data_IF_377934551100
#
_entry.id   IF_377934551100
#
_cell.length_a   1.000
_cell.length_b   1.000
_cell.length_c   1.000
_cell.angle_alpha   90.00
_cell.angle_beta   90.00
_cell.angle_gamma   90.00
#
_symmetry.space_group_name_H-M   'P 1'
#
loop_
_entity.id
_entity.type
_entity.pdbx_description
1 polymer ?
#
# COMPACT_ATOMS: atom_id res chain seq x y z
N UNK A 1 10.58 -19.10 16.13
CA UNK A 1 11.34 -18.18 16.34
C UNK A 1 12.49 -18.13 15.44
N UNK A 2 13.06 -17.49 15.42
CA UNK A 2 14.22 -16.93 14.16
C UNK A 2 15.30 -17.09 15.12
N UNK A 3 16.07 -17.79 14.38
CA UNK A 3 17.61 -18.65 15.04
C UNK A 3 18.10 -17.31 15.39
N UNK A 4 19.61 -17.01 16.33
CA UNK A 4 20.99 -16.13 16.39
C UNK A 4 21.32 -15.75 15.31
N UNK A 5 21.92 -17.34 14.85
CA UNK A 5 22.91 -17.53 13.43
C UNK A 5 21.95 -15.96 12.54
N UNK A 6 20.50 -17.13 12.02
CA UNK A 6 20.02 -15.88 11.19
C UNK A 6 20.13 -14.66 11.42
N UNK A 7 20.17 -14.03 12.57
CA UNK A 7 20.05 -12.84 13.01
C UNK A 7 21.26 -12.36 12.66
N UNK A 8 22.63 -12.46 13.03
CA UNK A 8 24.00 -12.18 12.79
C UNK A 8 24.18 -12.59 11.18
N UNK A 9 23.73 -13.45 10.39
CA UNK A 9 23.85 -13.07 9.06
C UNK A 9 23.17 -12.11 8.29
N UNK A 10 21.89 -11.30 9.17
CA UNK A 10 20.82 -10.54 8.45
C UNK A 10 21.56 -9.53 8.83
N UNK A 11 22.37 -9.10 10.16
CA UNK A 11 23.01 -7.75 10.69
C UNK A 11 24.43 -7.77 9.79
N UNK A 12 25.20 -9.21 9.25
CA UNK A 12 26.30 -9.12 8.75
C UNK A 12 25.79 -8.01 7.17
N UNK A 13 25.06 -8.64 6.44
CA UNK A 13 24.72 -8.20 4.96
C UNK A 13 23.75 -7.19 4.66
N UNK A 14 23.39 -6.62 6.22
CA UNK A 14 22.87 -4.98 6.42
C UNK A 14 21.15 -5.51 5.86
N UNK A 15 20.47 -6.26 5.80
CA UNK A 15 19.37 -6.59 6.13
C UNK A 15 18.09 -6.74 7.03
N UNK A 16 19.11 -6.56 8.07
CA UNK A 16 18.24 -6.00 9.93
C UNK A 16 18.87 -4.77 10.42
N UNK A 17 17.96 -3.82 10.54
CA UNK A 17 18.42 -2.41 10.96
C UNK A 17 17.70 -2.17 12.49
N UNK A 18 18.50 -1.74 13.39
CA UNK A 18 17.87 -1.12 14.70
C UNK A 18 17.37 0.70 14.23
N UNK A 19 16.39 0.55 15.08
CA UNK A 19 15.35 1.96 14.75
C UNK A 19 14.73 2.07 16.47
N UNK A 20 14.47 2.88 16.30
CA UNK A 20 13.48 3.98 17.92
C UNK A 20 12.81 4.62 17.07
N UNK A 21 11.63 4.65 17.97
CA UNK A 21 10.44 5.58 17.57
C UNK A 21 10.11 5.76 19.29
N UNK A 22 10.57 7.24 19.51
CA UNK A 22 10.03 7.28 21.07
C UNK A 22 11.18 6.16 22.49
N UNK A 23 10.56 5.60 23.62
CA UNK A 23 11.05 5.07 24.13
C UNK A 23 11.12 3.32 23.29
N UNK A 24 10.59 3.28 21.83
CA UNK A 24 10.43 1.92 21.24
C UNK A 24 11.48 1.48 20.49
N UNK A 25 12.57 0.41 21.33
CA UNK A 25 14.03 0.11 20.47
C UNK A 25 13.32 -0.77 19.91
N UNK A 26 13.69 -1.57 18.66
CA UNK A 26 13.62 -2.34 17.47
C UNK A 26 14.03 -2.90 16.47
N UNK A 27 14.15 -3.91 16.20
CA UNK A 27 15.06 -4.18 15.13
C UNK A 27 14.29 -4.32 13.57
N UNK A 28 14.19 -4.26 12.58
CA UNK A 28 13.62 -4.06 11.75
C UNK A 28 14.10 -4.94 10.03
N UNK A 29 13.57 -6.26 9.37
CA UNK A 29 14.42 -6.62 8.02
C UNK A 29 13.45 -5.62 7.16
N UNK A 30 14.53 -5.09 6.50
CA UNK A 30 14.81 -4.19 5.68
C UNK A 30 14.50 -3.98 3.91
N UNK A 31 14.68 -5.89 4.32
CA UNK A 31 14.75 -6.57 2.85
C UNK A 31 13.64 -8.46 2.99
N UNK A 32 13.75 -8.86 2.58
CA UNK A 32 13.27 -10.20 1.97
C UNK A 32 14.78 -10.77 2.35
N UNK A 33 14.70 -12.18 3.83
CA UNK A 33 15.54 -12.75 3.87
C UNK A 33 15.77 -13.72 4.35
N UNK A 34 15.69 -15.05 3.66
CA UNK A 34 15.63 -16.49 3.66
C UNK A 34 13.75 -16.40 3.46
N UNK A 35 13.12 -17.07 4.84
CA UNK A 35 12.14 -16.79 4.83
C UNK A 35 11.25 -15.85 5.58
N UNK A 36 11.71 -14.93 5.87
CA UNK A 36 11.72 -13.82 6.32
C UNK A 36 11.02 -12.35 5.44
N UNK A 37 9.56 -12.20 5.72
CA UNK A 37 9.70 -11.32 5.02
C UNK A 37 9.83 -9.50 5.20
N UNK A 38 10.63 -8.83 4.38
CA UNK A 38 10.64 -7.67 4.65
C UNK A 38 9.54 -7.07 6.03
N UNK A 39 10.18 -6.08 6.28
CA UNK A 39 8.89 -5.20 7.51
C UNK A 39 8.55 -5.93 8.88
N UNK A 40 9.25 -7.40 8.96
CA UNK A 40 9.28 -7.85 10.31
C UNK A 40 9.79 -7.35 11.22
N UNK A 41 9.15 -7.07 12.04
CA UNK A 41 9.72 -6.36 13.24
C UNK A 41 10.20 -7.31 14.38
N UNK A 42 11.61 -7.35 15.08
CA UNK A 42 11.71 -8.04 16.25
C UNK A 42 11.49 -6.52 17.68
N UNK A 43 10.48 -6.75 18.50
CA UNK A 43 10.83 -6.32 19.78
C UNK A 43 11.51 -7.24 21.04
N UNK A 44 11.73 -6.68 22.07
CA UNK A 44 12.29 -7.68 23.04
C UNK A 44 11.89 -8.86 22.82
N UNK A 45 10.81 -9.42 22.93
CA UNK A 45 10.32 -10.71 23.18
C UNK A 45 9.44 -11.26 22.62
N UNK A 46 9.20 -10.18 21.75
CA UNK A 46 7.80 -10.34 20.17
C UNK A 46 8.35 -9.97 18.87
N UNK A 47 8.16 -11.30 17.92
CA UNK A 47 8.36 -11.03 16.33
C UNK A 47 6.70 -10.59 16.06
N UNK A 48 6.36 -9.38 14.98
CA UNK A 48 5.82 -8.57 14.64
C UNK A 48 5.90 -9.00 12.60
N UNK A 49 5.75 -10.01 12.32
CA UNK A 49 5.91 -10.71 11.14
C UNK A 49 5.56 -9.54 10.28
N UNK A 50 6.24 -9.72 8.72
CA UNK A 50 5.65 -8.84 7.71
C UNK A 50 5.12 -9.37 7.09
N UNK A 51 3.78 -8.66 6.92
CA UNK A 51 2.72 -9.28 6.13
C UNK A 51 3.48 -9.47 4.81
N UNK A 52 3.27 -10.57 4.44
CA UNK A 52 3.38 -11.15 3.38
C UNK A 52 3.66 -11.03 1.52
N UNK A 53 4.21 -11.54 0.54
CA UNK A 53 3.74 -10.86 -0.78
C UNK A 53 2.27 -11.65 -1.08
N UNK A 54 1.55 -11.13 -1.76
CA UNK A 54 0.39 -11.21 -2.69
C UNK A 54 0.60 -11.90 -3.62
N UNK A 55 0.38 -13.36 -4.15
CA UNK A 55 0.73 -13.68 -5.76
C UNK A 55 -0.22 -12.69 -6.64
N UNK A 56 0.29 -12.75 -8.01
CA UNK A 56 -0.95 -12.12 -8.85
C UNK A 56 -1.06 -12.60 -9.94
N UNK A 57 -2.66 -12.93 -10.40
CA UNK A 57 -3.17 -13.54 -11.75
C UNK A 57 -3.45 -12.63 -12.59
N UNK A 58 -3.00 -12.81 -13.87
CA UNK A 58 -3.32 -12.36 -14.76
C UNK A 58 -3.98 -12.87 -15.67
N UNK A 59 -4.80 -13.07 -15.93
CA UNK A 59 -6.18 -13.66 -16.91
C UNK A 59 -7.06 -14.68 -15.63
N UNK A 60 -8.17 -14.34 -15.30
CA UNK A 60 -9.27 -14.76 -14.55
C UNK A 60 -9.53 -15.88 -14.12
N UNK A 61 -9.51 -16.35 -15.50
CA UNK A 61 -10.06 -17.89 -16.32
C UNK A 61 -9.34 -18.92 -15.85
N UNK A 62 -8.38 -18.55 -16.66
CA UNK A 62 -6.89 -19.94 -16.21
C UNK A 62 -6.27 -19.58 -14.38
N UNK A 63 -6.27 -18.17 -14.11
CA UNK A 63 -5.94 -17.96 -13.03
C UNK A 63 -6.80 -18.49 -11.86
N UNK A 64 -7.87 -17.91 -12.11
CA UNK A 64 -8.55 -18.75 -10.68
C UNK A 64 -8.88 -20.37 -10.77
N UNK A 65 -8.59 -21.20 -11.91
CA UNK A 65 -9.27 -22.59 -11.49
C UNK A 65 -7.41 -22.93 -11.09
N UNK A 66 -6.05 -22.95 -11.44
CA UNK A 66 -4.90 -23.13 -11.22
C UNK A 66 -5.04 -22.81 -9.82
N UNK A 67 -4.85 -21.68 -9.37
CA UNK A 67 -4.78 -21.20 -7.83
C UNK A 67 -5.89 -21.75 -7.31
N UNK A 68 -6.49 -22.01 -7.43
CA UNK A 68 -7.92 -22.70 -5.95
C UNK A 68 -8.13 -23.85 -6.39
N UNK A 69 -8.40 -24.51 -5.47
CA UNK A 69 -8.67 -26.37 -5.62
C UNK A 69 -10.19 -26.28 -4.73
N UNK A 70 -10.77 -25.05 -4.08
CA UNK A 70 -11.93 -24.76 -3.16
C UNK A 70 -12.44 -23.35 -3.10
N UNK A 71 -13.20 -23.07 -2.34
CA UNK A 71 -14.03 -22.15 -2.08
C UNK A 71 -13.10 -20.67 -1.34
N UNK A 72 -13.39 -19.55 -2.05
CA UNK A 72 -12.75 -18.51 -1.93
C UNK A 72 -13.28 -17.23 -1.40
N UNK A 73 -12.75 -16.77 -0.55
CA UNK A 73 -13.73 -15.05 -0.24
C UNK A 73 -12.96 -14.24 -0.98
N UNK A 74 -13.63 -13.27 -1.98
CA UNK A 74 -13.66 -12.27 -2.60
C UNK A 74 -13.92 -10.98 -1.85
N UNK A 75 -12.63 -9.98 -1.54
CA UNK A 75 -13.01 -9.10 -0.92
C UNK A 75 -12.38 -7.79 -1.79
N UNK A 76 -12.69 -6.87 -2.16
CA UNK A 76 -12.02 -5.08 -1.99
C UNK A 76 -10.47 -5.07 -1.86
N UNK A 77 -9.75 -5.03 -2.87
CA UNK A 77 -8.56 -4.50 -3.11
C UNK A 77 -8.49 -2.91 -2.51
N UNK A 78 -8.36 -2.47 -1.60
CA UNK A 78 -8.41 -0.76 -1.44
C UNK A 78 -7.21 -0.64 -1.80
N UNK A 79 -7.20 0.54 -2.50
CA UNK A 79 -6.10 1.21 -3.15
C UNK A 79 -5.50 2.20 -1.48
N UNK A 80 -4.23 2.18 -1.25
CA UNK A 80 -4.23 3.11 0.16
C UNK A 80 -2.55 2.53 0.58
N UNK A 81 -2.25 2.29 1.81
CA UNK A 81 -1.05 1.31 2.16
C UNK A 81 -1.49 0.74 3.49
N UNK A 82 -1.02 -0.36 3.53
CA UNK A 82 -0.61 -1.38 4.39
C UNK A 82 -0.23 -1.08 5.57
N UNK A 83 -1.09 -1.45 6.72
CA UNK A 83 -0.42 -0.99 7.95
C UNK A 83 -0.82 -2.63 8.92
N UNK A 84 0.13 -2.36 9.63
CA UNK A 84 0.12 -3.43 11.09
C UNK A 84 -0.08 -2.80 11.96
N UNK A 85 -1.34 -2.95 13.24
CA UNK A 85 -2.06 -2.02 14.11
C UNK A 85 -1.13 -3.35 15.16
N UNK A 86 -1.07 -2.72 16.24
CA UNK A 86 -0.53 -3.83 17.07
C UNK A 86 -0.52 -3.09 18.57
N UNK A 87 -0.93 -3.79 19.83
CA UNK A 87 -0.42 -2.70 21.06
C UNK A 87 0.57 -3.58 21.48
N UNK A 88 1.92 -2.75 22.32
CA UNK A 88 2.88 -3.20 23.16
C UNK A 88 3.36 -2.00 24.30
N UNK A 89 3.20 -2.85 25.66
CA UNK A 89 3.02 -1.98 26.86
C UNK A 89 2.06 -1.15 27.20
N UNK A 90 0.85 -1.70 26.60
CA UNK A 90 -0.42 -0.48 27.03
C UNK A 90 -0.47 0.22 25.66
N UNK A 91 0.17 0.71 25.02
CA UNK A 91 0.23 1.80 23.87
C UNK A 91 0.33 0.61 22.64
N UNK A 92 -0.57 1.85 21.78
CA UNK A 92 -1.38 0.58 20.24
C UNK A 92 -0.36 2.02 19.29
N UNK A 93 0.41 0.64 18.59
CA UNK A 93 1.16 1.52 17.68
C UNK A 93 0.93 0.93 15.56
N UNK A 94 1.45 1.51 15.09
CA UNK A 94 0.86 1.17 13.45
C UNK A 94 2.61 1.11 12.63
N UNK A 95 2.74 0.14 12.44
CA UNK A 95 3.82 -0.73 11.26
C UNK A 95 3.04 -0.50 10.34
N UNK A 96 4.13 0.33 9.26
CA UNK A 96 4.24 0.41 7.91
C UNK A 96 4.66 -1.27 7.39
N UNK A 97 4.19 -1.18 5.79
CA UNK A 97 4.40 -2.21 5.17
C UNK A 97 6.46 -2.75 5.40
N UNK A 98 6.93 -1.40 5.06
CA UNK A 98 8.72 -1.69 5.63
C UNK A 98 9.01 -2.05 7.37
N UNK A 99 8.04 -2.03 7.76
CA UNK A 99 8.13 -2.38 9.42
C UNK A 99 8.58 -1.19 10.09
N UNK A 100 8.90 0.56 9.52
CA UNK A 100 8.85 1.24 10.67
C UNK A 100 7.48 1.95 11.15
N UNK A 101 7.20 2.12 12.39
CA UNK A 101 6.44 2.78 13.40
C UNK A 101 5.84 4.26 12.44
N UNK A 102 5.35 3.95 12.36
CA UNK A 102 4.24 5.35 11.50
C UNK A 102 3.60 6.62 12.18
N UNK A 103 4.07 7.67 12.72
CA UNK A 103 3.60 8.69 13.41
C UNK A 103 2.24 8.99 12.71
N UNK A 104 2.11 9.23 11.68
CA UNK A 104 0.80 9.81 11.66
C UNK A 104 -0.29 8.41 11.52
N UNK A 105 -0.04 7.12 11.29
CA UNK A 105 -1.05 6.31 11.71
C UNK A 105 -1.42 5.90 12.73
N UNK A 106 -0.36 5.89 13.77
CA UNK A 106 -0.16 5.81 15.56
C UNK A 106 -1.16 7.25 15.60
N UNK A 107 -1.00 7.99 15.26
CA UNK A 107 -1.39 8.92 15.90
C UNK A 107 -3.10 9.03 15.79
N UNK A 108 -3.53 8.26 14.66
CA UNK A 108 -4.81 8.99 13.80
C UNK A 108 -5.43 7.14 13.98
N UNK A 109 -5.03 6.35 14.64
CA UNK A 109 -5.45 5.05 14.53
C UNK A 109 -6.74 4.84 15.51
N UNK A 110 -6.86 5.23 16.86
CA UNK A 110 -7.86 5.40 17.45
C UNK A 110 -9.35 6.33 17.22
N UNK A 111 -8.77 7.55 16.29
CA UNK A 111 -9.74 8.05 15.73
C UNK A 111 -11.37 6.52 14.23
N UNK A 112 -10.43 5.71 14.22
CA UNK A 112 -11.17 5.04 13.40
C UNK A 112 -11.54 3.22 13.82
N UNK A 113 -10.17 2.71 14.98
CA UNK A 113 -10.61 1.48 15.32
C UNK A 113 -10.69 1.31 16.66
N UNK A 114 -12.08 0.27 17.02
CA UNK A 114 -12.23 0.45 18.59
C UNK A 114 -10.86 -0.42 19.16
N UNK A 115 -10.21 0.27 19.59
CA UNK A 115 -9.04 -0.28 20.60
C UNK A 115 -9.46 -1.64 21.56
N UNK A 116 -10.78 -1.82 22.00
CA UNK A 116 -10.95 -2.74 23.51
C UNK A 116 -10.81 -4.11 22.53
N UNK A 117 -10.55 -4.19 21.52
CA UNK A 117 -10.10 -5.92 20.60
C UNK A 117 -8.91 -6.12 20.97
N UNK A 118 -7.64 -5.01 21.57
CA UNK A 118 -6.63 -5.44 22.10
C UNK A 118 -6.38 -5.57 23.36
N UNK A 119 -7.94 -5.22 24.07
CA UNK A 119 -7.89 -5.41 25.75
C UNK A 119 -8.18 -6.97 25.60
N UNK A 120 -9.29 -7.59 25.29
CA UNK A 120 -9.36 -8.92 24.99
C UNK A 120 -8.64 -9.94 24.42
N UNK A 121 -8.08 -9.75 22.91
CA UNK A 121 -6.85 -9.46 22.33
C UNK A 121 -5.77 -8.91 22.30
N UNK A 122 -4.70 -9.17 23.37
CA UNK A 122 -3.77 -8.27 23.23
C UNK A 122 -2.35 -8.59 22.33
N UNK A 123 -2.57 -10.26 21.63
CA UNK A 123 -1.16 -10.69 20.86
C UNK A 123 -1.94 -9.91 19.05
N UNK A 124 -3.19 -9.78 18.93
CA UNK A 124 -3.38 -9.65 17.59
C UNK A 124 -2.80 -8.43 17.51
N UNK A 125 -2.45 -8.78 15.77
CA UNK A 125 -1.87 -7.54 15.29
C UNK A 125 -3.24 -7.65 13.86
N UNK A 126 -3.49 -6.15 13.80
CA UNK A 126 -4.56 -5.79 12.82
C UNK A 126 -4.02 -5.57 11.35
N UNK A 127 -4.23 -6.23 10.54
CA UNK A 127 -3.30 -6.05 9.30
C UNK A 127 -4.45 -4.81 8.48
N UNK A 128 -4.60 -3.64 8.02
CA UNK A 128 -5.42 -2.48 7.84
C UNK A 128 -5.10 -1.95 6.73
N UNK A 129 -5.66 -1.02 5.47
CA UNK A 129 -5.44 -0.32 4.35
C UNK A 129 -5.62 0.62 4.90
N UNK A 130 -4.87 1.86 5.08
CA UNK A 130 -5.28 3.36 5.16
C UNK A 130 -5.45 4.07 3.91
N UNK A 131 -6.18 4.58 3.62
CA UNK A 131 -6.95 4.96 2.15
C UNK A 131 -7.52 6.15 2.19
N UNK A 132 -7.29 7.26 1.76
CA UNK A 132 -8.26 8.81 1.67
C UNK A 132 -7.30 9.64 0.88
N UNK A 133 -7.97 10.55 0.44
CA UNK A 133 -7.37 11.94 -0.54
C UNK A 133 -6.40 12.94 0.66
N UNK A 134 -6.10 12.89 2.01
CA UNK A 134 -5.40 13.23 2.79
C UNK A 134 -4.36 12.51 3.70
N UNK A 135 -4.19 10.90 2.99
CA UNK A 135 -3.00 9.98 3.19
C UNK A 135 -1.92 10.69 3.28
N UNK A 136 -0.69 10.27 4.00
CA UNK A 136 0.82 11.23 3.60
C UNK A 136 1.57 10.01 2.57
N UNK A 137 0.92 9.08 1.92
CA UNK A 137 2.19 8.25 1.11
C UNK A 137 1.44 8.10 -0.58
N UNK A 138 0.53 7.96 -0.46
CA UNK A 138 0.06 7.45 -1.99
C UNK A 138 -1.24 9.07 -2.31
N UNK A 139 -0.88 8.97 -3.96
CA UNK A 139 -1.85 10.21 -4.16
C UNK A 139 -3.39 9.76 -4.52
N UNK A 140 -3.41 8.19 -4.77
CA UNK A 140 -4.97 7.71 -5.34
C UNK A 140 -5.23 7.75 -4.11
N UNK A 141 -6.84 7.91 -3.74
CA UNK A 141 -7.47 7.36 -3.36
C UNK A 141 -8.91 6.59 -3.62
N UNK A 142 -9.72 5.91 -2.82
CA UNK A 142 -10.84 5.17 -3.41
C UNK A 142 -11.73 6.40 -3.45
N UNK A 143 -12.63 6.20 -4.75
CA UNK A 143 -13.84 7.58 -4.96
C UNK A 143 -14.30 7.74 -3.97
N UNK A 144 -14.97 6.88 -2.87
CA UNK A 144 -15.89 6.41 -1.69
C UNK A 144 -15.21 7.43 -0.65
N UNK A 145 -14.26 7.68 -0.59
CA UNK A 145 -13.77 8.78 0.42
C UNK A 145 -13.47 10.08 0.04
N UNK A 146 -13.97 10.96 0.38
CA UNK A 146 -13.96 12.44 -0.22
C UNK A 146 -13.06 13.33 0.71
N UNK A 147 -12.63 13.25 1.94
CA UNK A 147 -12.02 13.68 2.74
C UNK A 147 -11.15 13.07 3.65
N UNK A 148 -10.03 13.54 4.43
CA UNK A 148 -9.03 12.84 5.59
C UNK A 148 -8.80 11.50 5.41
N UNK A 149 -8.98 10.17 5.91
CA UNK A 149 -8.86 8.89 5.61
C UNK A 149 -9.55 8.09 6.53
N UNK A 150 -9.43 6.62 5.98
CA UNK A 150 -10.37 5.42 6.75
C UNK A 150 -9.30 4.60 6.27
N UNK A 151 -10.08 3.36 7.51
CA UNK A 151 -9.04 2.36 8.00
C UNK A 151 -9.66 1.38 7.46
N UNK A 152 -9.49 0.10 7.05
CA UNK A 152 -10.06 -0.90 6.38
C UNK A 152 -9.35 -2.12 6.60
N UNK A 153 -9.76 -2.84 7.77
CA UNK A 153 -9.37 -4.46 7.81
C UNK A 153 -9.27 -5.23 6.64
N UNK A 154 -8.59 -5.90 6.38
CA UNK A 154 -8.31 -7.22 5.67
C UNK A 154 -7.94 -8.60 6.14
N UNK A 155 -6.76 -8.08 7.18
CA UNK A 155 -6.41 -9.51 7.81
C UNK A 155 -5.99 -9.27 9.25
N UNK A 156 -5.93 -10.37 10.40
CA UNK A 156 -5.62 -10.39 11.57
C UNK A 156 -4.77 -11.69 11.25
N UNK A 157 -3.54 -11.01 11.70
CA UNK A 157 -1.97 -12.12 12.18
C UNK A 157 -2.25 -12.23 14.02
N UNK A 158 -1.25 -12.43 14.03
CA UNK A 158 -1.14 -12.98 15.72
C UNK A 158 0.61 -12.79 15.98
N UNK A 159 0.66 -11.90 16.96
CA UNK A 159 2.46 -12.31 17.56
C UNK A 159 2.76 -13.79 17.66
N UNK A 160 4.37 -13.15 16.90
CA UNK A 160 5.25 -14.68 17.09
C UNK A 160 4.41 -16.01 15.76
N UNK A 161 4.07 -15.41 15.15
CA UNK A 161 3.35 -16.30 14.41
C UNK A 161 3.15 -15.83 12.74
N UNK A 162 3.32 -16.54 11.59
CA UNK A 162 3.58 -16.05 10.54
C UNK A 162 1.95 -16.15 9.58
N UNK A 163 1.21 -16.69 9.85
CA UNK A 163 0.08 -17.08 9.67
C UNK A 163 -1.03 -16.71 9.97
N UNK A 164 -1.94 -16.25 9.27
CA UNK A 164 -3.37 -15.46 9.59
C UNK A 164 -4.06 -16.57 10.43
N UNK A 165 -4.87 -15.81 11.18
CA UNK A 165 -6.50 -15.85 11.63
C UNK A 165 -7.53 -16.63 10.52
N UNK A 166 -8.23 -17.68 11.10
CA UNK A 166 -8.77 -18.48 9.71
C UNK A 166 -9.79 -17.29 9.67
N UNK A 167 -10.40 -17.34 8.12
CA UNK A 167 -10.95 -16.31 7.77
C UNK A 167 -12.37 -15.80 8.18
N UNK A 168 -13.25 -16.83 8.88
CA UNK A 168 -14.53 -17.11 9.55
C UNK A 168 -14.21 -16.64 11.03
N UNK A 169 -13.01 -16.75 11.57
CA UNK A 169 -12.64 -16.24 12.79
C UNK A 169 -12.40 -14.43 13.02
N UNK A 170 -11.93 -14.07 11.75
CA UNK A 170 -11.32 -12.51 11.31
C UNK A 170 -13.12 -11.92 10.85
N UNK A 171 -13.87 -12.72 10.56
CA UNK A 171 -15.45 -12.05 10.59
C UNK A 171 -15.68 -11.75 11.78
N UNK A 172 -15.72 -13.00 12.79
CA UNK A 172 -16.71 -12.70 13.95
C UNK A 172 -15.92 -11.92 14.92
N UNK A 173 -14.91 -11.42 14.58
CA UNK A 173 -14.10 -10.10 15.51
C UNK A 173 -14.42 -9.04 14.82
N UNK A 174 -13.76 -9.06 13.84
CA UNK A 174 -14.77 -7.30 13.06
C UNK A 174 -16.38 -7.53 13.77
N UNK A 175 -17.23 -8.31 13.44
CA UNK A 175 -18.32 -8.24 14.00
C UNK A 175 -18.84 -7.85 15.71
N UNK A 176 -17.92 -8.70 16.80
CA UNK A 176 -17.83 -8.29 18.03
C UNK A 176 -17.70 -6.59 18.34
N UNK A 177 -15.89 -6.27 17.28
CA UNK A 177 -15.76 -5.05 17.71
C UNK A 177 -16.20 -4.14 17.14
N UNK A 178 -16.90 -4.33 15.81
CA UNK A 178 -17.33 -3.44 14.77
C UNK A 178 -16.40 -2.45 14.46
N UNK A 179 -15.35 -3.77 13.87
CA UNK A 179 -14.22 -2.79 13.18
C UNK A 179 -14.06 -2.88 11.83
N UNK A 180 -13.89 -1.51 11.60
CA UNK A 180 -13.76 -0.70 10.13
C UNK A 180 -13.01 -1.98 9.21
N UNK A 181 -13.84 -2.64 8.00
CA UNK A 181 -13.45 -3.85 7.22
C UNK A 181 -13.44 -3.38 5.77
N UNK A 182 -12.63 -3.68 4.75
CA UNK A 182 -12.36 -4.23 3.57
C UNK A 182 -14.19 -4.48 2.71
N UNK A 183 -15.11 -4.25 1.74
CA UNK A 183 -16.00 -4.62 1.42
C UNK A 183 -15.62 -6.17 1.24
N UNK A 184 -16.63 -6.98 1.44
CA UNK A 184 -16.80 -8.79 0.78
C UNK A 184 -17.76 -9.09 0.10
N UNK A 185 -17.59 -8.93 -1.33
CA UNK A 185 -18.70 -9.43 -2.03
C UNK A 185 -19.11 -11.12 -2.17
N UNK A 186 -18.93 -11.56 -1.31
CA UNK A 186 -18.72 -13.24 -0.72
C UNK A 186 -18.10 -14.23 -0.49
N UNK A 187 -18.27 -15.58 -0.59
CA UNK A 187 -17.53 -16.59 -0.74
C UNK A 187 -17.89 -17.40 -2.56
N UNK A 188 -17.01 -17.56 -3.09
CA UNK A 188 -17.44 -17.78 -4.40
C UNK A 188 -16.52 -19.26 -4.56
N UNK A 189 -16.65 -20.02 -5.83
CA UNK A 189 -15.97 -21.56 -6.47
C UNK A 189 -14.95 -20.80 -7.82
N UNK A 190 -14.18 -22.08 -8.09
CA UNK A 190 -13.67 -22.14 -9.03
C UNK A 190 -14.54 -22.10 -10.57
N UNK A 191 -15.53 -22.13 -9.95
CA UNK A 191 -16.79 -22.48 -11.09
C UNK A 191 -17.52 -21.26 -11.90
N UNK A 192 -17.12 -19.80 -10.65
CA UNK A 192 -17.62 -18.91 -10.79
C UNK A 192 -17.14 -17.49 -11.54
N UNK A 193 -16.41 -17.88 -12.40
CA UNK A 193 -15.45 -17.22 -12.91
C UNK A 193 -15.87 -15.82 -13.63
N UNK A 194 -17.23 -16.17 -13.99
CA UNK A 194 -18.03 -15.15 -14.92
C UNK A 194 -18.50 -14.21 -14.40
N UNK A 195 -19.42 -14.40 -12.98
CA UNK A 195 -19.81 -13.62 -11.91
C UNK A 195 -18.83 -12.45 -11.13
N UNK A 196 -17.41 -13.62 -11.08
CA UNK A 196 -16.11 -12.45 -11.04
C UNK A 196 -15.56 -11.57 -12.09
N UNK A 197 -15.95 -11.88 -12.91
CA UNK A 197 -15.66 -10.67 -14.23
C UNK A 197 -16.78 -10.04 -14.38
N UNK A 198 -17.80 -9.78 -14.60
CA UNK A 198 -19.23 -8.88 -14.10
C UNK A 198 -18.88 -8.18 -12.58
N UNK A 199 -18.53 -8.92 -11.42
CA UNK A 199 -18.18 -7.92 -10.75
C UNK A 199 -17.02 -7.05 -10.77
N UNK A 200 -15.70 -7.56 -11.32
CA UNK A 200 -14.67 -6.82 -11.42
C UNK A 200 -14.62 -5.71 -12.55
N UNK A 201 -15.75 -5.72 -13.84
CA UNK A 201 -16.24 -4.76 -14.73
C UNK A 201 -16.88 -3.41 -13.67
N UNK A 202 -17.67 -4.01 -13.07
CA UNK A 202 -18.55 -3.05 -12.39
C UNK A 202 -17.31 -2.37 -11.24
N UNK A 203 -16.39 -2.94 -10.63
CA UNK A 203 -15.46 -2.12 -9.97
C UNK A 203 -14.55 -1.06 -10.47
N UNK A 204 -14.24 -1.77 -11.79
CA UNK A 204 -13.64 -0.85 -13.23
C UNK A 204 -14.39 0.46 -13.33
N UNK A 205 -15.93 0.14 -13.53
CA UNK A 205 -16.46 1.64 -13.93
C UNK A 205 -16.98 2.23 -12.71
N UNK A 206 -16.78 1.68 -11.36
CA UNK A 206 -16.64 2.35 -9.94
C UNK A 206 -15.27 3.03 -10.08
N UNK A 207 -14.36 3.04 -10.23
CA UNK A 207 -13.00 2.99 -10.12
C UNK A 207 -12.08 2.61 -9.17
N UNK A 208 -12.29 1.50 -8.85
CA UNK A 208 -12.00 0.58 -8.25
C UNK A 208 -10.63 0.00 -7.98
N UNK A 209 -9.44 -0.32 -7.49
CA UNK A 209 -8.47 -1.04 -7.99
C UNK A 209 -8.62 -2.62 -8.04
N UNK A 210 -9.52 -2.95 -7.40
CA UNK A 210 -9.82 -4.97 -7.96
C UNK A 210 -10.16 -5.62 -6.64
N UNK A 211 -9.55 -6.71 -6.29
CA UNK A 211 -10.18 -7.85 -5.49
C UNK A 211 -8.72 -8.69 -4.86
N UNK A 212 -8.78 -8.79 -3.78
CA UNK A 212 -7.79 -9.93 -3.16
C UNK A 212 -8.96 -11.38 -2.63
N UNK A 213 -8.47 -12.47 -3.45
CA UNK A 213 -9.28 -14.05 -3.21
C UNK A 213 -8.01 -14.57 -2.39
N UNK A 214 -9.01 -14.86 -1.34
CA UNK A 214 -8.78 -15.98 -0.47
C UNK A 214 -9.53 -16.73 -0.26
N UNK A 215 -8.82 -18.59 -0.01
CA UNK A 215 -9.05 -19.71 -0.21
C UNK A 215 -9.87 -19.55 1.22
N UNK A 216 -10.33 -20.47 1.45
CA UNK A 216 -12.02 -20.85 2.83
C UNK A 216 -11.29 -22.29 3.00
N UNK A 217 -9.62 -22.45 3.39
CA UNK A 217 -9.07 -24.01 3.34
C UNK A 217 -7.71 -23.35 4.63
N UNK A 218 -6.85 -24.34 5.16
CA UNK A 218 -5.94 -24.30 5.89
C UNK A 218 -4.57 -24.27 5.24
N UNK A 219 -4.62 -24.12 3.95
CA UNK A 219 -3.78 -23.69 3.07
C UNK A 219 -3.67 -22.14 2.67
N UNK A 220 -4.57 -21.47 2.68
CA UNK A 220 -5.15 -20.08 2.96
C UNK A 220 -4.51 -19.33 1.76
N UNK A 221 -4.43 -19.72 0.52
CA UNK A 221 -4.19 -19.56 -0.63
C UNK A 221 -4.47 -18.01 -0.88
N UNK A 222 -3.72 -17.03 -1.61
CA UNK A 222 -4.25 -15.99 -1.81
C UNK A 222 -3.74 -15.59 -3.38
N UNK A 223 -4.24 -14.46 -3.80
CA UNK A 223 -4.05 -14.21 -5.13
C UNK A 223 -4.49 -12.44 -5.26
N UNK A 224 -3.92 -11.86 -5.96
CA UNK A 224 -5.06 -10.21 -5.93
C UNK A 224 -4.92 -10.45 -7.77
N UNK A 225 -6.02 -9.84 -8.39
CA UNK A 225 -6.48 -9.18 -9.60
C UNK A 225 -7.08 -7.16 -9.36
N UNK A 226 -6.75 -6.77 -10.39
CA UNK A 226 -6.42 -5.39 -10.39
C UNK A 226 -7.45 -5.09 -11.58
N UNK A 227 -8.35 -4.02 -11.72
CA UNK A 227 -9.14 -3.74 -12.82
C UNK A 227 -7.92 -2.70 -13.98
N UNK A 228 -8.54 -2.69 -15.28
CA UNK A 228 -7.72 -1.81 -16.08
C UNK A 228 -7.74 -0.47 -15.98
N UNK A 229 -9.03 0.27 -14.98
CA UNK A 229 -8.98 1.60 -14.46
C UNK A 229 -7.41 1.76 -13.55
N UNK A 230 -7.14 0.82 -12.89
CA UNK A 230 -6.28 0.84 -11.69
C UNK A 230 -5.29 0.57 -12.06
N UNK A 231 -4.70 0.06 -13.67
CA UNK A 231 -3.52 0.05 -14.28
C UNK A 231 -3.01 0.91 -15.01
N UNK A 232 -4.29 1.74 -15.65
CA UNK A 232 -4.07 3.22 -16.35
C UNK A 232 -3.74 3.96 -15.18
N UNK A 233 -4.57 4.12 -14.26
CA UNK A 233 -4.15 5.02 -13.28
C UNK A 233 -2.71 4.93 -12.38
N UNK A 234 -2.26 4.04 -12.11
CA UNK A 234 -0.91 3.87 -11.85
C UNK A 234 -0.01 4.28 -12.84
N UNK A 235 -0.20 4.09 -14.09
CA UNK A 235 0.47 4.67 -14.87
C UNK A 235 0.41 6.32 -15.03
N UNK A 236 -0.75 7.07 -14.70
CA UNK A 236 -0.84 8.53 -14.93
C UNK A 236 -0.06 9.07 -13.67
N UNK A 237 -0.39 8.18 -12.24
CA UNK A 237 0.07 8.89 -10.94
C UNK A 237 1.00 9.27 -11.02
N UNK A 238 1.99 7.59 -11.07
CA UNK A 238 3.54 7.52 -11.11
C UNK A 238 4.62 8.33 -12.43
N UNK A 239 3.84 8.96 -13.30
CA UNK A 239 4.23 9.98 -14.40
C UNK A 239 5.38 10.82 -13.79
N UNK A 240 5.30 11.27 -13.23
CA UNK A 240 6.03 12.74 -12.23
C UNK A 240 7.50 11.97 -11.78
N UNK A 241 7.59 10.61 -11.27
CA UNK A 241 8.26 9.60 -10.27
C UNK A 241 8.70 9.19 -11.23
N UNK A 242 8.90 8.53 -12.81
CA UNK A 242 8.76 7.47 -13.71
C UNK A 242 10.62 7.11 -13.24
N UNK A 243 11.68 7.72 -13.28
CA UNK A 243 13.16 7.53 -13.14
C UNK A 243 12.93 6.91 -11.51
N UNK A 244 11.84 7.08 -10.48
CA UNK A 244 12.01 6.49 -9.55
C UNK A 244 11.77 5.38 -9.30
N UNK A 245 11.31 4.46 -10.54
CA UNK A 245 10.81 3.49 -10.73
C UNK A 245 11.50 2.30 -10.70
N UNK A 246 10.99 1.00 -11.03
CA UNK A 246 11.80 0.12 -11.30
C UNK A 246 11.68 -0.46 -12.30
N UNK A 247 12.25 -0.71 -13.25
CA UNK A 247 12.37 -1.08 -15.11
C UNK A 247 10.94 -1.44 -15.54
N UNK A 248 11.23 -2.86 -14.83
CA UNK A 248 9.73 -3.68 -14.82
C UNK A 248 8.28 -3.13 -14.36
N UNK A 249 8.68 -1.77 -13.84
CA UNK A 249 6.70 -1.35 -13.27
C UNK A 249 5.78 -1.36 -14.27
N UNK A 250 6.28 -0.39 -15.03
CA UNK A 250 5.53 -0.51 -16.44
C UNK A 250 5.96 -1.49 -17.34
N UNK A 251 6.18 -2.45 -17.67
CA UNK A 251 5.92 -3.40 -18.78
C UNK A 251 4.97 -4.66 -18.15
N UNK A 252 5.20 -4.59 -16.16
CA UNK A 252 4.04 -5.11 -15.94
C UNK A 252 2.82 -4.90 -15.26
N UNK A 253 2.67 -3.44 -16.34
CA UNK A 253 1.04 -2.83 -16.02
C UNK A 253 0.86 -3.10 -17.58
N UNK A 254 1.76 -2.92 -18.64
CA UNK A 254 1.33 -3.08 -19.97
C UNK A 254 0.69 -4.47 -20.05
N UNK A 255 1.56 -6.06 -19.44
CA UNK A 255 1.60 -7.21 -19.78
C UNK A 255 0.02 -7.49 -18.70
N UNK A 256 -0.29 -6.79 -18.03
CA UNK A 256 -2.01 -7.11 -17.34
C UNK A 256 -3.01 -6.38 -18.50
N UNK A 257 -2.83 -5.70 -18.79
CA UNK A 257 -3.51 -4.80 -19.86
C UNK A 257 -4.05 -5.58 -20.86
N UNK A 258 -2.73 -6.15 -21.36
CA UNK A 258 -2.50 -6.79 -23.09
C UNK A 258 -2.90 -8.24 -22.30
N UNK A 259 -3.17 -8.84 -21.38
CA UNK A 259 -3.81 -10.07 -20.68
C UNK A 259 -4.77 -10.01 -20.47
N UNK A 260 -5.66 -8.73 -20.18
CA UNK A 260 -7.37 -8.35 -19.84
C UNK A 260 -7.50 -8.15 -21.16
N UNK A 261 -7.03 -7.70 -22.00
CA UNK A 261 -7.46 -7.59 -23.03
C UNK A 261 -7.72 -8.50 -24.52
N UNK A 262 -6.62 -9.86 -24.28
CA UNK A 262 -6.97 -11.14 -24.93
C UNK A 262 -7.65 -11.77 -24.31
N UNK A 263 -8.03 -11.83 -22.94
CA UNK A 263 -9.09 -12.74 -22.19
C UNK A 263 -10.24 -12.34 -22.17
N UNK A 264 -10.68 -11.05 -22.84
CA UNK A 264 -11.87 -10.42 -22.79
C UNK A 264 -12.35 -10.41 -24.57
N UNK A 265 -11.11 -10.77 -25.39
CA UNK A 265 -11.71 -10.32 -26.51
C UNK A 265 -11.82 -9.45 -27.57
N UNK A 266 -10.46 -8.23 -26.71
CA UNK A 266 -11.12 -6.59 -26.67
C UNK A 266 -9.91 -6.34 -28.19
N UNK A 267 -9.27 -7.11 -28.69
CA UNK A 267 -8.10 -6.68 -29.66
C UNK A 267 -8.60 -5.44 -30.46
N UNK A 268 -7.86 -4.39 -30.23
CA UNK A 268 -8.22 -3.09 -31.02
C UNK A 268 -8.90 -2.56 -30.15
N UNK A 269 -9.30 -2.11 -29.10
CA UNK A 269 -10.11 -1.36 -28.00
C UNK A 269 -9.03 -0.26 -28.46
N UNK A 270 -9.87 0.60 -29.48
CA UNK A 270 -8.98 2.02 -29.84
C UNK A 270 -9.17 3.09 -28.70
N UNK A 271 -10.61 2.79 -28.20
CA UNK A 271 -10.49 3.82 -26.27
C UNK A 271 -9.76 3.84 -25.61
N UNK A 272 -9.25 2.76 -25.12
CA UNK A 272 -8.02 1.85 -24.41
C UNK A 272 -6.99 2.15 -24.77
N UNK A 273 -6.34 2.31 -26.04
CA UNK A 273 -5.51 2.12 -26.53
C UNK A 273 -4.72 4.12 -26.50
N UNK A 274 -6.14 4.70 -26.59
CA UNK A 274 -5.61 6.04 -26.45
C UNK A 274 -5.75 6.99 -24.94
N UNK A 275 -6.37 5.96 -24.26
CA UNK A 275 -6.37 5.72 -22.75
C UNK A 275 -5.06 5.94 -21.97
N UNK A 276 -4.41 4.89 -22.47
CA UNK A 276 -3.08 4.19 -22.08
C UNK A 276 -1.74 5.13 -22.75
N UNK A 277 -2.28 5.79 -24.14
CA UNK A 277 -1.41 7.04 -24.19
C UNK A 277 -1.27 8.70 -23.36
N UNK A 278 -2.84 8.67 -23.03
CA UNK A 278 -3.01 9.60 -21.92
C UNK A 278 -2.10 9.07 -20.89
N UNK A 279 -2.66 8.38 -20.16
CA UNK A 279 -1.67 7.89 -18.90
C UNK A 279 -0.10 7.93 -19.03
N UNK A 280 0.64 7.80 -19.99
CA UNK A 280 1.82 7.74 -20.17
C UNK A 280 2.37 9.53 -20.57
N UNK A 281 1.30 10.19 -21.07
CA UNK A 281 1.85 11.52 -21.89
C UNK A 281 1.46 12.28 -21.15
N UNK A 282 0.25 12.30 -20.35
CA UNK A 282 -0.36 13.59 -19.89
C UNK A 282 0.61 13.59 -18.15
N UNK A 283 0.57 13.25 -17.33
CA UNK A 283 1.46 13.44 -16.45
C UNK A 283 3.11 14.10 -17.11
N UNK A 284 3.74 13.03 -18.09
CA UNK A 284 5.20 13.95 -18.48
C UNK A 284 4.70 15.30 -18.80
N UNK A 285 3.63 15.80 -19.72
CA UNK A 285 3.35 17.26 -19.92
C UNK A 285 3.38 17.95 -18.58
N UNK A 286 2.40 17.79 -17.80
CA UNK A 286 2.54 18.62 -16.88
C UNK A 286 4.02 18.67 -15.92
N UNK A 287 4.89 17.29 -15.92
CA UNK A 287 6.28 17.25 -15.14
C UNK A 287 6.77 18.27 -16.14
N UNK A 288 6.88 18.37 -17.65
CA UNK A 288 7.80 19.24 -18.51
C UNK A 288 7.26 21.19 -18.28
N UNK A 289 5.88 21.52 -17.74
CA UNK A 289 5.74 22.07 -17.42
C UNK A 289 5.78 23.35 -16.12
N UNK A 290 5.55 22.01 -14.79
CA UNK A 290 5.71 22.26 -13.74
C UNK A 290 7.99 22.89 -14.04
N UNK A 291 8.38 22.14 -14.23
CA UNK A 291 9.98 21.63 -14.61
C UNK A 291 10.40 23.40 -15.06
N UNK A 292 9.56 23.82 -16.23
CA UNK A 292 9.70 25.35 -16.84
C UNK A 292 9.80 26.61 -16.05
N UNK A 293 7.95 25.93 -15.28
CA UNK A 293 7.45 27.18 -15.16
C UNK A 293 7.87 27.79 -12.92
N UNK A 294 8.24 26.66 -12.85
CA UNK A 294 8.51 26.12 -11.51
C UNK A 294 9.68 25.97 -10.55
N UNK A 295 10.58 25.40 -11.85
CA UNK A 295 12.43 24.88 -11.68
C UNK A 295 12.16 23.58 -11.05
N UNK A 296 11.18 23.06 -10.72
CA UNK A 296 10.90 21.22 -9.65
C UNK A 296 9.61 20.85 -10.16
N UNK A 297 9.91 20.00 -10.05
CA UNK A 297 8.76 18.74 -10.48
C UNK A 297 8.91 18.01 -8.68
N UNK A 298 6.98 18.20 -8.05
CA UNK A 298 6.60 17.91 -7.23
C UNK A 298 5.34 17.48 -6.95
N UNK A 299 4.81 17.26 -6.17
CA UNK A 299 3.47 16.87 -5.16
C UNK A 299 3.27 17.22 -4.54
N UNK A 300 2.31 17.62 -3.81
CA UNK A 300 1.57 18.30 -2.21
C UNK A 300 0.99 17.09 -2.26
N UNK A 301 1.12 17.09 -0.48
CA UNK A 301 0.13 16.34 0.35
C UNK A 301 -0.27 16.79 1.24
N UNK A 302 -1.81 16.51 1.57
CA UNK A 302 -2.04 17.22 3.01
C UNK A 302 -2.57 16.08 3.96
N UNK A 303 -2.16 16.45 4.94
CA UNK A 303 -2.88 15.03 6.25
C UNK A 303 -2.93 15.75 7.55
N UNK A 304 -4.13 14.83 8.38
CA UNK A 304 -4.58 15.69 9.46
C UNK A 304 -3.85 14.90 10.54
N UNK A 305 -3.28 15.63 12.00
CA UNK A 305 -2.93 14.75 12.94
C UNK A 305 -3.55 15.76 14.07
N UNK A 306 -3.66 14.35 15.50
CA UNK A 306 -4.36 14.75 16.63
C UNK A 306 -2.78 15.61 17.49
N UNK A 307 -2.23 15.00 17.13
CA UNK A 307 -0.71 15.72 18.11
C UNK A 307 0.08 16.37 17.17
N UNK A 308 0.33 17.86 17.38
CA UNK A 308 1.49 18.67 16.89
C UNK A 308 2.77 17.99 16.46
N UNK A 309 3.03 17.19 17.96
CA UNK A 309 4.71 16.26 17.65
C UNK A 309 4.65 15.60 17.05
N UNK A 310 3.99 14.50 16.56
CA UNK A 310 3.29 13.41 16.09
C UNK A 310 3.81 13.97 14.54
N UNK A 311 2.78 15.27 14.16
CA UNK A 311 3.29 15.67 12.54
C UNK A 311 4.72 15.96 12.33
N UNK A 312 5.44 16.97 13.42
CA UNK A 312 6.54 16.75 13.44
C UNK A 312 7.28 15.57 13.46
N UNK A 313 7.86 14.60 14.62
CA UNK A 313 7.86 13.21 13.83
C UNK A 313 7.89 12.65 12.60
N UNK A 314 7.12 12.43 12.19
CA UNK A 314 6.20 12.28 11.15
C UNK A 314 6.88 12.88 9.96
N UNK A 315 7.30 14.01 9.64
CA UNK A 315 7.98 14.73 8.72
C UNK A 315 8.98 14.54 8.73
N UNK A 316 10.00 14.74 9.80
CA UNK A 316 11.38 14.11 9.93
C UNK A 316 11.47 12.75 9.40
N UNK A 317 10.56 12.01 9.79
CA UNK A 317 10.83 10.30 9.01
C UNK A 317 10.53 10.42 7.81
N UNK A 318 9.56 11.06 7.22
CA UNK A 318 9.31 10.83 5.79
C UNK A 318 10.61 11.79 4.53
N UNK A 319 11.67 12.91 5.36
CA UNK A 319 12.60 13.17 4.97
C UNK A 319 13.66 12.32 4.90
N UNK A 320 13.99 11.44 5.58
CA UNK A 320 14.73 10.52 5.51
C UNK A 320 14.57 9.09 4.57
N UNK A 321 13.09 8.89 4.25
CA UNK A 321 12.66 7.71 3.95
C UNK A 321 12.97 7.66 1.96
N UNK A 322 13.53 8.35 1.35
CA UNK A 322 14.50 8.26 -0.10
C UNK A 322 15.54 9.23 -0.40
N UNK A 323 16.17 9.38 -0.52
CA UNK A 323 17.74 10.04 -1.21
C UNK A 323 17.41 11.05 -2.72
N UNK A 324 15.88 9.80 -2.97
CA UNK A 324 16.07 10.91 -4.63
C UNK A 324 14.72 11.69 -4.71
N UNK A 325 14.28 11.49 -2.91
CA UNK A 325 12.63 12.64 -3.04
C UNK A 325 13.14 13.74 -2.21
N UNK A 326 13.05 14.87 -2.24
CA UNK A 326 13.17 15.89 -0.98
C UNK A 326 12.00 15.97 -0.35
N UNK A 327 11.77 16.14 0.58
CA UNK A 327 10.54 16.41 1.39
C UNK A 327 10.38 18.01 2.24
N UNK A 328 9.90 18.79 1.70
CA UNK A 328 9.76 20.50 1.98
C UNK A 328 8.43 20.76 2.82
N UNK A 329 8.33 20.83 3.83
CA UNK A 329 6.81 21.18 4.85
C UNK A 329 6.48 22.98 4.05
N UNK A 330 5.12 22.79 3.78
CA UNK A 330 4.46 23.96 3.19
C UNK A 330 3.84 24.57 4.66
N UNK A 331 3.27 23.91 5.44
CA UNK A 331 2.34 24.87 6.66
C UNK A 331 2.05 23.42 7.30
N UNK A 332 2.13 23.78 9.06
CA UNK A 332 1.58 23.49 9.90
C UNK A 332 0.99 23.77 10.99
N UNK A 333 -0.69 24.07 10.66
CA UNK A 333 -1.73 25.19 10.65
C UNK A 333 -2.59 23.97 12.30
N UNK A 334 -3.26 24.31 13.44
CA UNK A 334 -4.28 24.45 13.98
C UNK A 334 -5.72 24.71 13.21
N UNK A 335 -6.05 23.25 12.80
CA UNK A 335 -7.98 23.30 12.39
C UNK A 335 -8.59 22.69 12.95
N UNK A 336 -9.52 23.24 14.19
CA UNK A 336 -10.29 22.21 14.41
C UNK A 336 -9.35 21.82 16.00
N UNK A 337 -9.90 20.24 15.82
CA UNK A 337 -9.07 19.69 16.74
C UNK A 337 -8.32 18.50 15.98
N UNK A 338 -7.31 19.30 15.06
CA UNK A 338 -6.63 18.87 13.80
C UNK A 338 -5.23 19.46 13.80
N UNK A 339 -3.91 19.18 14.04
CA UNK A 339 -2.78 19.85 13.39
C UNK A 339 -2.94 19.17 12.18
N UNK A 340 -3.12 20.11 11.05
CA UNK A 340 -2.94 19.82 9.57
C UNK A 340 -1.50 19.89 9.32
N UNK A 341 -0.79 19.26 8.71
CA UNK A 341 0.25 19.30 8.02
C UNK A 341 0.39 19.36 6.46
N UNK A 342 0.49 20.18 5.24
CA UNK A 342 0.77 20.08 4.16
C UNK A 342 2.24 19.92 4.01
N UNK A 343 2.49 19.30 2.51
CA UNK A 343 4.15 19.53 2.53
C UNK A 343 4.10 18.93 1.29
N UNK A 344 5.31 19.05 0.38
CA UNK A 344 5.82 18.55 -1.05
C UNK A 344 6.55 17.43 -1.10
N UNK A 345 6.54 16.45 -2.14
CA UNK A 345 7.58 15.91 -2.43
C UNK A 345 8.09 16.20 -3.71
N UNK A 346 9.77 16.57 -3.71
CA UNK A 346 9.73 16.56 -4.73
C UNK A 346 11.08 16.11 -5.59
N UNK A 347 10.64 15.59 -7.13
CA UNK A 347 11.36 14.17 -7.20
C UNK A 347 12.58 14.74 -8.41
N UNK A 348 13.75 14.86 -7.59
CA UNK A 348 15.03 15.19 -7.79
C UNK A 348 15.49 14.51 -8.93
N UNK A 349 15.38 12.90 -9.39
CA UNK A 349 15.91 12.89 -10.60
C UNK A 349 15.14 13.53 -11.76
N UNK A 350 13.78 13.49 -12.05
CA UNK A 350 12.89 13.89 -12.87
C UNK A 350 13.34 15.64 -12.98
N UNK A 351 13.60 16.33 -11.62
CA UNK A 351 14.02 17.73 -12.14
C UNK A 351 14.87 17.87 -12.33
N UNK A 352 15.46 17.57 -12.53
CA UNK A 352 17.20 17.32 -12.73
C UNK A 352 17.46 17.14 -14.38
N UNK A 353 16.97 16.01 -14.64
CA UNK A 353 16.50 15.57 -15.91
C UNK A 353 15.92 16.52 -17.05
N UNK A 354 14.54 17.00 -16.39
CA UNK A 354 13.98 17.98 -17.17
C UNK A 354 14.77 18.92 -17.48
N UNK A 355 15.42 19.86 -16.67
CA UNK A 355 16.13 21.00 -16.36
C UNK A 355 17.18 20.97 -17.14
N UNK A 356 17.85 19.52 -17.36
CA UNK A 356 18.49 19.65 -18.53
C UNK A 356 18.57 19.50 -19.99
N UNK A 357 17.04 18.49 -19.77
CA UNK A 357 17.15 18.08 -21.30
C UNK A 357 16.27 19.55 -22.19
N UNK A 358 15.01 20.34 -20.93
CA UNK A 358 14.69 21.19 -21.83
C UNK A 358 15.32 22.83 -22.10
N UNK A 359 16.59 22.86 -21.83
CA UNK A 359 17.55 23.54 -21.80
C UNK A 359 18.34 23.06 -23.37
N UNK A 360 18.35 21.48 -23.71
CA UNK A 360 18.84 21.47 -24.52
C UNK A 360 19.76 20.52 -24.84
N UNK A 361 20.13 19.76 -23.61
CA UNK A 361 21.44 19.08 -23.05
C UNK A 361 20.79 17.74 -24.07
N UNK A 362 22.05 17.23 -24.20
CA UNK A 362 22.59 15.79 -24.86
C UNK A 362 22.53 14.63 -24.16
N UNK A 363 21.89 13.60 -24.21
CA UNK A 363 21.84 12.28 -23.47
C UNK A 363 22.59 11.17 -24.17
N UNK A 364 23.66 9.96 -23.91
CA UNK A 364 24.22 9.20 -24.37
C UNK A 364 23.78 8.15 -23.67
N UNK A 365 23.01 7.18 -24.11
CA UNK A 365 22.39 5.72 -23.79
C UNK A 365 22.93 4.59 -23.94
#
# INVERSE_FOLDING_TARGET
>A
MISQEVLKEALKKNKLKSEVYGDLEYLRFTDDFKDIPRGTVLLKDTILWGYPHIGRIFQLSTGIREQFEGPFWVEEKVDGYNVRVFMHNGEVYALTRGGYVCAFTTDRVKDFVNLEVFEKYPDLVLCMEVAGPENPYVEESPPYIKEDIAFFLFDIMQKNQKSFLPYREKLRIIEEFNLPSVERYGLYTPEQVEDLKNLLKRLNEEKREGVVLKEDSERDKRVKYITSYANLNDIRITSLNMLGLPADYYTNRLLRLVLFLEEEGLKGDEELQKELGKAFLDGLFEACRMAREEGKVYRVFRCRFRSREKALVFLEQIKHASTHIQVNMLSLEKEGDFWVLEFEKVFLNMTGLLGYLLKGGSLID
#
